data_IF_653622157044
#
_entry.id   IF_653622157044
#
_cell.length_a   1.000
_cell.length_b   1.000
_cell.length_c   1.000
_cell.angle_alpha   90.00
_cell.angle_beta   90.00
_cell.angle_gamma   90.00
#
_symmetry.space_group_name_H-M   'P 1'
#
loop_
_entity.id
_entity.type
_entity.pdbx_description
1 polymer ?
#
# COMPACT_ATOMS: atom_id res chain seq x y z
N UNK A 1 25.36 17.81 -27.90
CA UNK A 1 25.11 16.54 -27.51
C UNK A 1 24.27 16.89 -25.96
N UNK A 2 24.14 17.73 -25.47
CA UNK A 2 23.63 17.70 -23.87
C UNK A 2 22.06 18.09 -23.24
N UNK A 3 21.70 19.13 -23.99
CA UNK A 3 20.55 19.45 -23.77
C UNK A 3 18.85 18.86 -23.91
N UNK A 4 19.07 17.71 -25.07
CA UNK A 4 18.35 17.00 -25.46
C UNK A 4 18.21 15.77 -25.01
N UNK A 5 19.08 15.41 -24.81
CA UNK A 5 19.19 13.78 -23.60
C UNK A 5 18.51 14.47 -21.71
N UNK A 6 19.14 15.69 -21.77
CA UNK A 6 18.38 16.28 -20.42
C UNK A 6 17.19 16.28 -20.28
N UNK A 7 16.59 16.86 -21.27
CA UNK A 7 15.45 17.30 -21.69
C UNK A 7 13.90 16.01 -21.84
N UNK A 8 14.57 14.80 -22.52
CA UNK A 8 14.02 13.40 -22.59
C UNK A 8 14.16 12.58 -21.56
N UNK A 9 15.00 12.59 -20.46
CA UNK A 9 15.23 12.26 -19.52
C UNK A 9 13.93 12.73 -18.44
N UNK A 10 14.36 14.50 -17.98
CA UNK A 10 13.18 15.10 -17.52
C UNK A 10 12.04 14.78 -18.07
N UNK A 11 11.39 14.45 -19.30
CA UNK A 11 10.29 13.89 -19.88
C UNK A 11 9.75 12.47 -19.15
N UNK A 12 10.91 11.20 -19.35
CA UNK A 12 10.54 10.13 -18.82
C UNK A 12 10.45 9.80 -17.34
N UNK A 13 10.99 10.99 -16.76
CA UNK A 13 11.01 10.84 -14.80
C UNK A 13 9.71 11.20 -14.84
N UNK A 14 8.92 12.32 -15.72
CA UNK A 14 7.60 12.95 -15.27
C UNK A 14 6.26 11.72 -14.67
N UNK A 15 6.02 12.38 -13.50
CA UNK A 15 5.01 11.56 -13.09
C UNK A 15 3.85 11.58 -13.82
N UNK A 16 3.45 12.31 -14.87
CA UNK A 16 2.65 11.54 -15.83
C UNK A 16 3.41 11.00 -16.49
N UNK A 17 4.55 10.74 -17.02
CA UNK A 17 5.14 9.87 -17.88
C UNK A 17 4.80 8.31 -17.58
N UNK A 18 5.39 8.61 -16.20
CA UNK A 18 5.25 7.03 -15.13
C UNK A 18 3.71 6.37 -15.42
N UNK A 19 2.54 7.39 -14.99
CA UNK A 19 1.33 7.44 -15.03
C UNK A 19 0.87 6.73 -16.60
N UNK A 20 1.11 6.72 -17.61
CA UNK A 20 0.69 6.49 -18.87
C UNK A 20 1.92 5.23 -19.22
N UNK A 21 2.94 5.21 -18.88
CA UNK A 21 3.92 3.62 -18.73
C UNK A 21 2.89 2.60 -18.11
N UNK A 22 2.39 3.22 -16.65
CA UNK A 22 1.51 2.20 -15.94
C UNK A 22 0.21 1.96 -16.64
N UNK A 23 -0.19 2.64 -17.45
CA UNK A 23 -1.73 2.24 -17.93
C UNK A 23 -1.68 1.66 -19.04
N UNK A 24 -0.12 1.68 -19.87
CA UNK A 24 -0.16 1.03 -20.88
C UNK A 24 0.73 -0.61 -20.36
N UNK A 25 1.51 -0.52 -19.64
CA UNK A 25 1.62 -1.99 -19.12
C UNK A 25 0.73 -2.52 -18.52
N UNK A 26 -0.80 -1.83 -17.45
CA UNK A 26 -1.87 -2.64 -17.22
C UNK A 26 -2.72 -2.95 -18.27
N UNK A 27 -2.71 -1.99 -19.86
CA UNK A 27 -3.44 -2.58 -20.71
C UNK A 27 -3.14 -4.01 -21.41
N UNK A 28 -1.43 -4.39 -20.84
CA UNK A 28 -0.88 -5.31 -21.86
C UNK A 28 -0.68 -6.70 -20.98
N UNK A 29 -1.17 -6.42 -19.40
CA UNK A 29 -1.06 -7.80 -18.38
C UNK A 29 -2.70 -8.16 -18.79
N UNK A 30 -2.73 -9.30 -19.63
CA UNK A 30 -4.44 -9.67 -20.16
C UNK A 30 -5.08 -10.67 -18.63
N UNK A 31 -6.28 -10.03 -18.57
CA UNK A 31 -7.34 -10.25 -17.70
C UNK A 31 -7.84 -12.25 -17.97
N UNK A 32 -8.34 -12.55 -16.91
CA UNK A 32 -8.33 -14.05 -16.91
C UNK A 32 -9.86 -14.54 -17.97
N UNK A 33 -10.55 -13.10 -18.28
CA UNK A 33 -11.80 -13.16 -18.91
C UNK A 33 -11.21 -13.24 -20.69
N UNK A 34 -9.97 -12.70 -21.02
CA UNK A 34 -9.66 -12.07 -22.02
C UNK A 34 -9.13 -13.57 -22.47
N UNK A 35 -8.38 -14.52 -21.58
CA UNK A 35 -7.89 -15.88 -21.61
C UNK A 35 -9.16 -16.75 -21.93
N UNK A 36 -10.00 -16.50 -21.41
CA UNK A 36 -11.02 -17.38 -21.55
C UNK A 36 -11.71 -16.88 -22.92
N UNK A 37 -11.82 -15.83 -23.87
CA UNK A 37 -12.36 -15.61 -25.14
C UNK A 37 -11.47 -16.12 -26.19
N UNK A 38 -10.43 -16.08 -25.64
CA UNK A 38 -8.92 -16.83 -26.39
C UNK A 38 -9.46 -18.24 -26.52
N UNK A 39 -9.27 -18.79 -25.59
CA UNK A 39 -9.45 -20.14 -25.28
C UNK A 39 -11.20 -20.72 -26.23
N UNK A 40 -12.05 -20.19 -25.65
CA UNK A 40 -13.29 -19.89 -26.28
C UNK A 40 -13.57 -19.68 -27.75
N UNK A 41 -12.56 -18.83 -28.74
CA UNK A 41 -12.65 -18.40 -30.08
C UNK A 41 -11.75 -19.76 -30.57
N UNK A 42 -10.46 -20.55 -29.91
CA UNK A 42 -9.71 -21.77 -30.48
C UNK A 42 -10.67 -22.36 -30.88
N UNK A 43 -12.03 -22.77 -29.95
CA UNK A 43 -12.55 -23.88 -30.51
C UNK A 43 -13.79 -23.69 -31.05
N UNK A 44 -14.67 -22.52 -30.88
CA UNK A 44 -15.66 -21.82 -31.58
C UNK A 44 -15.35 -21.93 -32.98
N UNK A 45 -14.15 -21.17 -33.30
CA UNK A 45 -13.69 -20.56 -34.46
C UNK A 45 -13.33 -22.09 -35.55
N UNK A 46 -13.04 -23.19 -35.30
CA UNK A 46 -13.15 -23.94 -35.69
C UNK A 46 -14.23 -24.94 -36.31
N UNK A 47 -15.22 -25.17 -35.04
CA UNK A 47 -16.65 -25.77 -34.91
C UNK A 47 -17.48 -24.75 -36.31
N UNK A 48 -17.97 -23.46 -35.93
CA UNK A 48 -18.37 -23.01 -37.02
C UNK A 48 -18.28 -22.57 -38.21
N UNK A 49 -16.74 -22.41 -38.71
CA UNK A 49 -16.11 -23.01 -40.14
C UNK A 49 -16.74 -24.32 -40.52
N UNK A 50 -16.26 -25.74 -39.64
CA UNK A 50 -16.76 -26.91 -40.03
C UNK A 50 -18.08 -27.38 -40.69
N UNK A 51 -19.06 -26.61 -39.69
CA UNK A 51 -20.22 -26.25 -39.63
C UNK A 51 -20.77 -25.58 -41.23
N UNK A 52 -20.26 -24.56 -41.31
CA UNK A 52 -20.01 -23.52 -43.03
C UNK A 52 -19.99 -24.42 -43.87
N UNK A 53 -18.89 -25.11 -43.51
CA UNK A 53 -18.39 -26.11 -45.01
C UNK A 53 -19.33 -27.17 -45.12
N UNK A 54 -19.91 -28.06 -43.69
CA UNK A 54 -20.82 -29.03 -44.54
C UNK A 54 -22.54 -28.39 -44.95
N UNK A 55 -22.32 -26.97 -44.20
CA UNK A 55 -23.99 -26.46 -45.43
C UNK A 55 -23.64 -26.50 -46.50
N UNK A 56 -22.86 -26.35 -47.34
CA UNK A 56 -21.83 -26.31 -48.83
C UNK A 56 -21.62 -27.56 -49.13
N UNK A 57 -21.56 -28.90 -48.35
CA UNK A 57 -21.01 -29.69 -48.50
C UNK A 57 -21.40 -30.99 -48.71
N UNK A 58 -22.60 -31.06 -47.78
CA UNK A 58 -23.87 -32.05 -47.13
C UNK A 58 -25.20 -32.30 -48.27
N UNK A 59 -25.74 -30.24 -48.94
CA UNK A 59 -26.73 -30.84 -50.36
C UNK A 59 -25.88 -31.27 -51.14
N UNK A 60 -24.90 -30.45 -51.65
CA UNK A 60 -23.86 -31.24 -52.76
C UNK A 60 -23.50 -32.54 -52.33
N UNK A 61 -23.41 -33.38 -51.85
CA UNK A 61 -23.28 -34.88 -51.64
C UNK A 61 -24.27 -35.61 -51.83
N UNK A 62 -25.57 -34.90 -51.91
CA UNK A 62 -26.76 -35.22 -51.19
C UNK A 62 -27.57 -35.18 -52.76
N UNK A 63 -27.18 -34.40 -53.65
CA UNK A 63 -27.92 -34.43 -54.88
C UNK A 63 -27.02 -35.01 -56.07
N UNK A 64 -25.97 -35.88 -55.48
CA UNK A 64 -24.85 -36.60 -56.56
C UNK A 64 -25.19 -37.56 -55.93
N UNK A 65 -26.15 -38.35 -54.48
CA UNK A 65 -26.68 -39.39 -54.55
C UNK A 65 -27.89 -40.09 -54.79
N UNK A 66 -28.77 -38.98 -54.78
CA UNK A 66 -30.38 -39.15 -55.14
C UNK A 66 -30.60 -38.18 -56.54
N UNK A 67 -30.20 -37.87 -56.77
CA UNK A 67 -30.48 -36.80 -58.64
C UNK A 67 -31.87 -36.13 -58.60
N UNK A 68 -32.51 -35.80 -57.85
CA UNK A 68 -33.77 -35.36 -57.66
C UNK A 68 -33.60 -33.65 -56.79
N UNK A 69 -32.60 -33.53 -56.31
CA UNK A 69 -32.31 -32.34 -55.63
C UNK A 69 -31.50 -31.16 -56.77
N UNK A 70 -32.17 -30.24 -56.96
CA UNK A 70 -31.38 -29.07 -58.03
C UNK A 70 -30.24 -28.38 -56.72
N UNK A 71 -28.78 -28.40 -56.86
CA UNK A 71 -27.78 -28.19 -56.29
C UNK A 71 -27.35 -26.91 -56.99
N UNK A 72 -27.04 -25.48 -56.35
CA UNK A 72 -26.40 -24.31 -56.46
C UNK A 72 -25.55 -24.11 -55.85
N UNK A 73 -24.43 -24.67 -56.42
CA UNK A 73 -22.90 -24.18 -55.15
C UNK A 73 -22.93 -22.33 -55.28
N UNK A 74 -23.40 -21.79 -55.77
CA UNK A 74 -23.33 -20.36 -55.45
C UNK A 74 -24.27 -19.60 -54.47
N UNK A 75 -25.77 -20.79 -54.30
CA UNK A 75 -27.00 -20.37 -53.06
C UNK A 75 -26.38 -21.08 -51.76
N UNK A 76 -26.06 -22.52 -51.97
CA UNK A 76 -25.24 -22.86 -50.47
C UNK A 76 -24.05 -22.30 -50.15
N UNK A 77 -22.87 -21.64 -50.64
CA UNK A 77 -22.20 -20.80 -50.51
C UNK A 77 -22.33 -19.33 -49.55
N UNK A 78 -23.35 -18.79 -50.70
CA UNK A 78 -23.82 -17.63 -49.98
C UNK A 78 -24.81 -17.55 -48.32
N UNK A 79 -25.74 -19.02 -48.21
CA UNK A 79 -25.90 -19.37 -47.11
C UNK A 79 -25.44 -19.53 -46.07
N UNK A 80 -24.09 -20.44 -46.42
CA UNK A 80 -22.85 -20.39 -45.52
C UNK A 80 -21.87 -19.56 -45.04
N UNK A 81 -21.64 -18.55 -46.48
CA UNK A 81 -21.08 -16.93 -45.72
C UNK A 81 -22.47 -16.21 -44.64
N UNK A 82 -23.72 -16.17 -44.74
CA UNK A 82 -24.65 -15.43 -44.62
C UNK A 82 -24.55 -16.16 -42.76
N UNK A 83 -24.49 -17.66 -42.72
CA UNK A 83 -24.11 -18.34 -41.58
C UNK A 83 -23.07 -18.00 -40.81
N UNK A 84 -21.76 -17.61 -41.74
CA UNK A 84 -20.61 -17.49 -40.68
C UNK A 84 -20.58 -16.01 -40.26
N UNK A 85 -21.09 -14.94 -41.25
CA UNK A 85 -21.34 -13.50 -40.64
C UNK A 85 -22.38 -13.40 -39.10
N UNK A 86 -23.62 -14.49 -39.34
CA UNK A 86 -24.43 -13.85 -38.40
C UNK A 86 -24.18 -14.88 -37.25
N UNK A 87 -23.29 -15.68 -37.02
CA UNK A 87 -22.39 -16.53 -35.98
C UNK A 87 -21.23 -15.88 -35.55
N UNK A 88 -20.58 -14.96 -35.79
CA UNK A 88 -19.94 -14.11 -35.12
C UNK A 88 -20.28 -13.83 -34.03
N UNK A 89 -19.48 -14.04 -33.17
CA UNK A 89 -19.30 -13.25 -31.46
C UNK A 89 -18.75 -11.87 -31.09
N UNK A 90 -19.02 -10.84 -32.38
CA UNK A 90 -18.10 -9.38 -31.94
C UNK A 90 -18.53 -8.74 -30.90
N UNK A 91 -19.59 -8.85 -30.52
CA UNK A 91 -20.01 -8.12 -29.50
C UNK A 91 -19.07 -8.88 -27.93
N UNK A 92 -19.68 -9.85 -27.99
CA UNK A 92 -18.80 -10.40 -26.76
C UNK A 92 -17.21 -10.18 -26.84
N UNK A 93 -16.20 -10.08 -28.06
CA UNK A 93 -15.24 -10.06 -28.19
C UNK A 93 -14.71 -8.51 -27.67
N UNK A 94 -15.35 -7.82 -28.48
CA UNK A 94 -15.20 -6.03 -27.78
C UNK A 94 -15.91 -5.60 -26.67
N UNK A 95 -16.88 -6.37 -26.22
CA UNK A 95 -17.55 -5.63 -24.57
C UNK A 95 -16.49 -5.83 -23.86
N UNK A 96 -15.91 -7.37 -23.34
CA UNK A 96 -15.03 -8.01 -22.35
C UNK A 96 -13.70 -6.61 -22.29
N UNK A 97 -13.02 -6.36 -23.45
CA UNK A 97 -12.11 -5.61 -23.46
C UNK A 97 -12.36 -4.03 -23.08
N UNK A 98 -13.31 -3.67 -23.35
CA UNK A 98 -14.16 -2.24 -23.37
C UNK A 98 -14.62 -1.93 -21.93
N UNK A 99 -14.98 -3.04 -21.44
CA UNK A 99 -15.85 -3.26 -19.75
C UNK A 99 -13.99 -3.42 -18.76
N UNK A 100 -13.24 -3.52 -19.27
CA UNK A 100 -11.98 -3.19 -18.15
C UNK A 100 -11.23 -2.20 -18.56
N UNK A 101 -11.50 -1.40 -19.73
CA UNK A 101 -11.08 -0.02 -19.71
C UNK A 101 -11.70 1.04 -19.61
N UNK A 102 -13.50 0.45 -19.28
CA UNK A 102 -13.79 1.58 -18.85
C UNK A 102 -13.67 1.51 -17.30
N UNK A 103 -13.42 0.51 -16.58
CA UNK A 103 -13.75 0.01 -15.48
C UNK A 103 -12.07 0.40 -14.35
N UNK A 104 -10.46 0.32 -15.64
CA UNK A 104 -9.48 1.11 -15.33
C UNK A 104 -9.54 2.65 -15.16
N UNK A 105 -10.22 3.26 -16.31
CA UNK A 105 -10.32 4.57 -16.21
C UNK A 105 -11.44 5.32 -15.53
N UNK A 106 -12.52 4.91 -14.98
CA UNK A 106 -13.11 5.24 -14.02
C UNK A 106 -12.35 5.35 -12.44
N UNK A 107 -11.44 3.76 -12.14
CA UNK A 107 -10.95 4.09 -11.36
C UNK A 107 -9.70 5.01 -11.00
N UNK A 108 -9.13 4.96 -12.55
CA UNK A 108 -8.23 6.29 -12.40
C UNK A 108 -8.57 7.58 -11.95
N UNK A 109 -9.52 7.88 -12.39
CA UNK A 109 -10.13 8.93 -12.15
C UNK A 109 -10.40 9.28 -10.39
N UNK A 110 -10.81 8.02 -9.70
CA UNK A 110 -10.85 8.38 -8.26
C UNK A 110 -9.49 8.06 -7.70
N UNK A 111 -8.39 8.21 -8.43
CA UNK A 111 -7.12 8.47 -7.78
C UNK A 111 -6.20 6.64 -7.40
N UNK A 112 -7.40 5.64 -8.05
CA UNK A 112 -6.62 4.69 -8.08
C UNK A 112 -6.19 3.57 -9.59
N UNK A 113 -4.76 3.99 -9.46
CA UNK A 113 -4.20 3.32 -10.49
C UNK A 113 -4.12 1.52 -10.25
N UNK A 114 -4.56 0.74 -11.51
CA UNK A 114 -4.30 -0.78 -11.65
C UNK A 114 -3.38 -1.20 -12.93
N UNK A 115 -2.63 -1.80 -12.46
CA UNK A 115 -1.38 -2.32 -13.21
C UNK A 115 -1.89 -3.06 -14.23
N UNK A 116 -3.21 -3.61 -14.24
CA UNK A 116 -3.56 -4.68 -15.33
C UNK A 116 -4.82 -4.91 -15.10
N UNK A 117 -5.62 -5.57 -16.18
CA UNK A 117 -7.35 -5.79 -15.61
C UNK A 117 -7.86 -7.04 -15.07
N UNK A 118 -6.28 -8.20 -15.41
CA UNK A 118 -6.62 -9.00 -14.09
C UNK A 118 -6.63 -8.50 -12.72
N UNK A 119 -5.99 -7.58 -12.20
CA UNK A 119 -6.11 -6.94 -10.83
C UNK A 119 -7.60 -6.68 -10.29
N UNK A 120 -8.42 -6.18 -11.42
CA UNK A 120 -9.93 -5.92 -11.03
C UNK A 120 -10.55 -6.93 -10.90
N UNK A 121 -10.11 -8.02 -11.46
CA UNK A 121 -10.73 -9.52 -11.63
C UNK A 121 -10.21 -9.69 -9.47
N UNK A 122 -9.01 -10.07 -9.18
CA UNK A 122 -8.45 -10.33 -7.94
C UNK A 122 -9.30 -9.44 -6.67
N UNK A 123 -9.61 -8.24 -7.39
CA UNK A 123 -9.79 -7.32 -5.92
C UNK A 123 -10.92 -7.42 -5.97
N UNK A 124 -12.08 -7.92 -6.72
CA UNK A 124 -13.28 -8.37 -6.54
C UNK A 124 -14.04 -9.51 -5.82
N UNK A 125 -12.50 -10.20 -5.44
CA UNK A 125 -12.78 -11.33 -4.86
C UNK A 125 -11.91 -11.32 -3.67
N UNK A 126 -11.03 -10.15 -3.15
CA UNK A 126 -10.56 -10.08 -2.03
C UNK A 126 -11.49 -10.39 -0.63
N UNK A 127 -11.19 -11.09 0.05
CA UNK A 127 -11.61 -11.71 1.16
C UNK A 127 -11.03 -11.20 2.98
N UNK A 128 -9.65 -10.87 2.59
CA UNK A 128 -8.68 -11.07 3.54
C UNK A 128 -8.00 -9.59 3.27
N UNK A 129 -8.36 -8.27 4.14
CA UNK A 129 -7.06 -7.54 3.80
C UNK A 129 -5.97 -7.29 4.92
N UNK A 130 -5.19 -7.17 4.63
CA UNK A 130 -3.67 -7.15 5.97
C UNK A 130 -2.69 -5.38 5.34
N UNK A 131 -2.82 -5.15 6.52
CA UNK A 131 -2.86 -3.09 6.36
C UNK A 131 -1.06 -3.50 6.93
N UNK A 132 -0.17 -3.02 6.07
CA UNK A 132 1.49 -2.05 7.40
C UNK A 132 0.80 -1.14 8.27
N UNK A 133 1.25 -0.83 9.33
CA UNK A 133 0.51 0.25 9.53
C UNK A 133 1.38 1.65 9.39
N UNK A 134 2.30 1.71 9.84
CA UNK A 134 3.36 3.09 9.57
C UNK A 134 3.07 3.75 8.28
N UNK A 135 2.74 4.67 8.13
CA UNK A 135 2.19 5.30 6.59
C UNK A 135 0.85 5.20 5.89
N UNK A 136 0.72 4.05 6.15
CA UNK A 136 -0.99 3.05 5.20
C UNK A 136 -2.03 3.47 6.41
N UNK A 137 -2.44 3.08 7.60
CA UNK A 137 -2.97 3.51 8.82
C UNK A 137 -3.16 4.69 9.65
N UNK A 138 -1.83 4.88 9.53
CA UNK A 138 -1.12 6.15 10.55
C UNK A 138 -0.44 7.15 9.23
N UNK A 139 -0.03 8.34 9.55
CA UNK A 139 0.30 9.09 9.42
C UNK A 139 1.64 9.35 8.62
N UNK A 140 2.18 8.66 9.38
CA UNK A 140 3.65 8.24 9.17
C UNK A 140 4.37 9.66 10.09
N UNK A 141 3.25 10.09 10.82
CA UNK A 141 4.07 11.47 11.00
C UNK A 141 4.02 11.76 12.37
N UNK A 142 4.85 11.75 13.33
CA UNK A 142 4.85 11.26 15.07
C UNK A 142 4.69 12.13 15.53
N UNK A 143 3.65 12.64 16.56
CA UNK A 143 2.94 13.50 17.32
C UNK A 143 3.56 13.16 18.78
N UNK A 144 4.00 14.16 19.65
CA UNK A 144 3.83 14.37 20.96
C UNK A 144 2.72 14.54 21.38
N UNK A 145 2.01 13.07 22.01
CA UNK A 145 0.85 12.61 22.58
C UNK A 145 0.58 13.18 23.98
N UNK A 146 2.14 12.86 24.71
CA UNK A 146 1.76 13.07 26.48
C UNK A 146 2.87 13.96 26.83
N UNK A 147 2.88 14.83 27.99
CA UNK A 147 4.26 15.26 28.60
C UNK A 147 3.81 14.75 30.25
N UNK A 148 5.01 14.38 30.44
CA UNK A 148 5.39 13.56 32.09
C UNK A 148 6.26 14.31 32.23
N UNK A 149 5.74 14.75 33.87
CA UNK A 149 6.94 15.83 33.95
C UNK A 149 7.24 15.09 35.47
N UNK A 150 8.54 15.52 35.96
CA UNK A 150 9.17 15.41 37.18
C UNK A 150 8.55 16.02 38.54
N UNK A 151 8.16 15.56 39.77
CA UNK A 151 7.89 16.37 40.61
C UNK A 151 9.16 17.99 40.37
N UNK A 152 8.21 18.54 40.64
CA UNK A 152 8.75 20.27 40.58
C UNK A 152 9.38 20.79 39.38
N UNK A 153 9.27 19.97 38.15
CA UNK A 153 9.42 20.61 36.68
C UNK A 153 8.25 21.61 36.21
N UNK A 154 8.42 22.31 35.62
CA UNK A 154 6.71 22.95 34.90
C UNK A 154 6.80 22.13 33.28
N UNK A 155 6.28 21.95 33.11
CA UNK A 155 5.39 20.79 31.93
C UNK A 155 6.30 22.11 30.55
N UNK A 156 6.24 23.10 30.37
CA UNK A 156 6.66 24.36 29.43
C UNK A 156 8.28 24.06 29.39
N UNK A 157 8.65 24.19 30.64
CA UNK A 157 9.89 24.19 30.74
C UNK A 157 10.59 22.76 30.47
N UNK A 158 10.26 21.59 30.71
CA UNK A 158 10.91 20.39 29.96
C UNK A 158 10.57 20.56 28.52
N UNK A 159 9.29 21.01 28.24
CA UNK A 159 8.74 21.09 26.44
C UNK A 159 10.02 21.50 25.76
N UNK A 160 10.52 23.27 26.65
CA UNK A 160 11.12 23.80 26.31
C UNK A 160 12.37 23.01 25.74
N UNK A 161 13.30 23.21 26.92
CA UNK A 161 14.44 21.76 26.80
C UNK A 161 14.69 20.85 26.16
N UNK A 162 13.76 19.77 26.10
CA UNK A 162 13.71 19.06 24.97
C UNK A 162 13.42 19.43 23.49
N UNK A 163 12.48 20.51 23.22
CA UNK A 163 12.44 20.96 22.19
C UNK A 163 14.08 21.43 21.31
N UNK A 164 14.49 22.20 22.59
CA UNK A 164 15.51 23.03 22.13
C UNK A 164 17.10 22.12 21.91
N UNK A 165 17.00 20.80 22.74
CA UNK A 165 18.03 20.17 22.04
C UNK A 165 18.06 19.37 20.34
N UNK A 166 16.29 19.15 20.12
CA UNK A 166 16.48 18.79 18.95
C UNK A 166 16.12 19.74 17.86
N UNK A 167 16.32 20.55 17.75
CA UNK A 167 16.37 21.54 16.99
C UNK A 167 17.16 21.51 15.72
N UNK A 168 18.46 20.68 15.95
CA UNK A 168 19.24 20.36 15.19
C UNK A 168 18.84 19.21 14.76
N UNK A 169 18.72 18.36 15.60
CA UNK A 169 17.89 16.83 15.01
C UNK A 169 17.41 16.83 13.42
N UNK A 170 17.92 15.92 12.84
CA UNK A 170 16.73 15.68 11.68
C UNK A 170 15.68 14.74 11.95
N UNK A 171 15.77 13.93 12.39
CA UNK A 171 15.06 12.41 13.38
C UNK A 171 13.81 12.89 13.47
N UNK A 172 12.43 12.30 12.37
CA UNK A 172 11.38 12.60 12.55
C UNK A 172 10.70 12.86 14.12
N UNK A 173 11.16 11.72 15.24
CA UNK A 173 10.92 12.87 16.53
C UNK A 173 10.99 14.15 16.90
N UNK A 174 12.51 13.93 16.56
CA UNK A 174 13.28 15.82 16.74
C UNK A 174 11.97 16.58 16.62
N UNK A 175 11.21 16.47 15.14
CA UNK A 175 10.42 17.25 14.44
C UNK A 175 9.17 17.39 14.93
N UNK A 176 8.95 16.56 15.55
CA UNK A 176 7.47 16.48 16.06
C UNK A 176 7.42 17.10 17.61
N UNK A 177 8.38 16.53 17.99
CA UNK A 177 8.55 17.78 19.40
C UNK A 177 8.70 18.97 19.11
N UNK A 178 9.59 19.75 18.37
CA UNK A 178 9.79 21.08 17.79
C UNK A 178 8.49 21.62 17.64
N UNK A 179 7.35 21.24 16.53
CA UNK A 179 6.17 21.46 15.66
C UNK A 179 5.53 21.40 17.12
N UNK A 180 5.62 20.68 18.17
CA UNK A 180 4.56 19.90 18.98
C UNK A 180 5.35 21.68 20.46
N UNK A 181 6.36 22.24 20.75
CA UNK A 181 6.31 22.85 21.59
C UNK A 181 6.38 24.39 20.70
N UNK A 182 5.98 24.76 19.27
CA UNK A 182 5.78 25.66 18.41
C UNK A 182 4.38 25.87 18.91
N UNK A 183 3.66 24.99 18.80
CA UNK A 183 2.17 24.77 18.89
C UNK A 183 1.60 25.42 20.26
N UNK A 184 2.58 24.92 21.32
CA UNK A 184 1.73 24.97 22.58
C UNK A 184 2.57 26.57 22.90
N UNK A 185 2.89 27.22 22.15
CA UNK A 185 4.10 28.56 22.25
C UNK A 185 4.97 28.58 23.22
N UNK A 186 6.00 27.69 23.74
CA UNK A 186 6.82 27.28 24.25
C UNK A 186 8.33 27.95 23.39
N UNK A 187 8.84 28.97 24.15
CA UNK A 187 10.12 29.80 23.30
C UNK A 187 11.04 28.48 23.82
N UNK A 188 12.04 28.57 22.77
CA UNK A 188 12.59 27.50 22.11
C UNK A 188 14.23 28.26 22.66
N UNK A 189 15.29 27.75 23.77
CA UNK A 189 15.89 28.14 24.32
C UNK A 189 17.14 28.02 23.57
N UNK A 190 18.18 28.90 23.60
CA UNK A 190 19.64 28.45 23.25
C UNK A 190 20.86 27.54 23.79
N UNK A 191 20.26 26.46 22.89
CA UNK A 191 21.08 25.19 23.77
C UNK A 191 22.29 25.35 23.25
N UNK A 192 23.81 25.11 23.92
CA UNK A 192 25.26 25.14 23.20
C UNK A 192 26.01 23.80 23.33
N UNK A 193 26.73 23.39 22.03
CA UNK A 193 27.76 22.37 22.34
C UNK A 193 26.87 20.80 22.44
N UNK A 194 25.55 20.87 21.49
CA UNK A 194 24.70 19.65 20.90
C UNK A 194 25.27 18.80 20.11
N UNK A 195 25.51 17.66 21.30
CA UNK A 195 26.51 16.53 20.25
C UNK A 195 25.29 15.06 20.63
N UNK A 196 24.98 14.66 19.15
CA UNK A 196 24.09 13.16 19.24
C UNK A 196 24.66 12.45 18.90
N UNK A 197 24.20 11.25 20.08
CA UNK A 197 25.23 10.21 20.63
C UNK A 197 23.91 8.99 20.03
N UNK A 198 24.65 8.34 18.63
CA UNK A 198 24.03 7.43 17.96
C UNK A 198 23.37 6.57 18.79
N UNK A 199 22.11 6.28 18.38
CA UNK A 199 20.81 5.62 18.83
C UNK A 199 20.70 5.77 20.54
N UNK A 200 20.96 6.57 21.05
CA UNK A 200 21.12 6.97 22.67
C UNK A 200 20.38 8.76 22.44
N UNK A 201 20.30 9.38 21.61
CA UNK A 201 19.73 11.05 21.48
C UNK A 201 21.14 11.98 21.81
N UNK A 202 20.38 13.04 22.37
CA UNK A 202 21.38 14.15 22.36
C UNK A 202 21.89 14.52 23.92
N UNK A 203 23.07 15.04 24.18
CA UNK A 203 23.82 15.66 25.03
C UNK A 203 23.94 17.47 24.97
N UNK A 204 23.54 17.87 25.10
CA UNK A 204 23.75 19.78 25.53
C UNK A 204 24.07 20.29 26.67
N UNK A 205 23.74 21.33 26.62
CA UNK A 205 24.60 22.14 27.71
C UNK A 205 23.41 23.17 27.54
N UNK A 206 22.35 23.46 28.85
CA UNK A 206 21.81 24.15 28.69
C UNK A 206 22.14 25.26 30.08
N UNK A 207 21.93 26.63 29.94
CA UNK A 207 22.46 27.72 31.15
C UNK A 207 23.61 26.95 32.34
N UNK A 208 24.92 26.36 31.35
CA UNK A 208 25.83 25.88 32.09
C UNK A 208 25.46 24.56 33.17
N UNK A 209 24.68 24.01 32.73
CA UNK A 209 23.70 22.62 33.24
C UNK A 209 24.05 21.56 32.27
N UNK A 210 24.41 20.27 32.46
CA UNK A 210 24.07 19.19 31.28
C UNK A 210 22.62 19.20 31.37
N UNK A 211 22.24 19.27 29.88
CA UNK A 211 21.09 18.48 29.18
C UNK A 211 21.19 17.08 28.68
N UNK A 212 20.43 16.40 28.73
CA UNK A 212 20.50 14.70 28.49
C UNK A 212 18.85 14.79 27.64
N UNK A 213 18.45 14.25 26.28
CA UNK A 213 17.12 14.19 25.74
C UNK A 213 17.66 12.60 24.92
N UNK A 214 16.84 12.30 24.98
CA UNK A 214 17.04 10.79 24.47
C UNK A 214 16.58 9.75 25.01
N UNK A 215 16.75 8.46 24.93
CA UNK A 215 15.89 7.29 25.56
C UNK A 215 16.60 6.45 26.55
N UNK A 216 15.99 5.76 27.36
CA UNK A 216 16.38 5.25 28.74
C UNK A 216 17.89 4.69 28.56
N UNK A 217 18.23 4.06 27.54
CA UNK A 217 20.06 4.28 27.68
C UNK A 217 20.68 5.09 27.57
N UNK A 218 20.58 6.48 27.14
CA UNK A 218 20.66 7.31 27.56
C UNK A 218 21.11 7.62 28.96
N UNK A 219 20.04 7.59 29.54
CA UNK A 219 19.84 7.66 31.07
C UNK A 219 20.77 6.84 31.73
N UNK A 220 20.81 5.80 31.33
CA UNK A 220 22.22 4.57 32.05
C UNK A 220 23.18 4.83 32.08
N UNK A 221 23.16 5.56 30.68
CA UNK A 221 25.12 5.74 30.15
C UNK A 221 25.16 6.89 31.30
N UNK A 222 24.54 7.80 31.16
CA UNK A 222 25.01 8.95 32.26
C UNK A 222 24.77 8.73 33.80
N UNK A 223 24.28 7.71 34.03
CA UNK A 223 23.71 7.73 35.95
C UNK A 223 22.55 8.07 36.12
N UNK A 224 21.85 8.92 35.65
CA UNK A 224 20.77 9.10 35.79
C UNK A 224 19.94 8.64 35.99
N UNK A 225 19.29 8.74 37.37
CA UNK A 225 18.40 7.59 38.15
C UNK A 225 16.85 8.11 37.19
N UNK A 226 15.99 7.02 37.03
CA UNK A 226 14.90 7.60 36.72
C UNK A 226 13.56 6.32 37.47
N UNK A 227 11.85 6.75 36.88
CA UNK A 227 11.52 5.81 37.76
C UNK A 227 10.70 4.44 36.58
N UNK A 228 11.02 3.41 37.29
CA UNK A 228 11.34 1.78 36.40
C UNK A 228 10.23 2.06 35.77
N UNK A 229 8.87 2.50 36.06
CA UNK A 229 7.68 2.84 35.44
C UNK A 229 7.77 3.24 34.00
N UNK A 230 8.27 4.10 33.28
CA UNK A 230 9.59 4.85 32.33
C UNK A 230 9.90 3.71 30.99
N UNK A 231 10.80 2.56 31.31
CA UNK A 231 10.87 0.96 30.96
C UNK A 231 10.07 0.67 30.54
N UNK A 232 8.73 0.38 31.27
CA UNK A 232 7.36 -0.28 30.61
C UNK A 232 6.65 0.32 29.42
N UNK A 233 6.82 1.15 29.54
CA UNK A 233 6.21 2.66 28.05
C UNK A 233 6.65 1.52 27.13
N UNK A 234 5.45 1.06 26.20
CA UNK A 234 5.24 0.58 24.86
C UNK A 234 5.92 2.17 23.70
N UNK A 235 5.56 2.38 24.04
CA UNK A 235 5.63 3.89 23.59
C UNK A 235 6.63 4.42 22.97
N UNK A 236 7.26 5.10 21.55
CA UNK A 236 8.53 5.66 21.61
C UNK A 236 8.31 6.74 22.70
N UNK A 237 9.40 7.28 24.15
CA UNK A 237 9.48 8.04 24.56
C UNK A 237 10.85 8.62 24.57
N UNK A 238 10.69 9.85 24.72
CA UNK A 238 11.86 10.79 24.69
C UNK A 238 11.76 11.42 26.60
N UNK A 239 12.87 10.80 27.16
CA UNK A 239 13.32 11.29 28.27
C UNK A 239 14.66 12.34 28.60
N UNK A 240 14.24 13.18 29.39
CA UNK A 240 14.78 14.87 29.85
C UNK A 240 15.15 13.91 30.84
N UNK A 241 16.45 14.70 31.20
CA UNK A 241 17.78 14.86 32.18
C UNK A 241 18.06 16.05 31.84
N UNK A 242 18.45 16.76 33.53
CA UNK A 242 19.21 18.63 33.72
C UNK A 242 20.16 18.09 34.69
N UNK A 243 21.13 18.20 34.86
CA UNK A 243 22.01 18.53 35.79
C UNK A 243 22.34 17.09 36.29
N UNK A 244 22.15 16.19 35.54
CA UNK A 244 22.14 14.36 36.39
C UNK A 244 21.08 14.03 37.08
N UNK A 245 19.74 14.97 36.81
CA UNK A 245 18.55 14.77 37.93
C UNK A 245 17.60 14.40 36.21
N UNK A 246 17.01 13.12 36.80
CA UNK A 246 15.38 13.23 35.99
C UNK A 246 14.89 14.62 35.82
N UNK A 247 14.36 14.58 34.82
CA UNK A 247 13.38 16.08 34.42
C UNK A 247 11.48 15.50 34.33
N UNK A 248 11.85 14.44 32.89
CA UNK A 248 10.43 13.86 32.69
C UNK A 248 10.39 13.21 31.07
N UNK A 249 9.56 12.66 30.47
CA UNK A 249 9.51 12.42 29.36
C UNK A 249 8.39 12.80 28.68
N UNK A 250 8.51 13.57 27.48
CA UNK A 250 7.36 12.96 26.51
C UNK A 250 7.03 11.37 25.44
N UNK A 251 6.03 11.21 25.58
CA UNK A 251 5.57 10.29 24.63
C UNK A 251 5.17 10.67 23.56
N UNK A 252 6.01 9.84 22.50
CA UNK A 252 6.12 9.95 21.22
C UNK A 252 4.60 8.65 20.73
N UNK A 253 4.05 9.32 19.92
CA UNK A 253 2.72 8.01 19.24
C UNK A 253 3.00 8.61 17.52
N UNK A 254 3.12 7.86 16.62
CA UNK A 254 2.46 7.98 15.09
C UNK A 254 0.95 8.26 14.67
N UNK A 255 0.60 8.98 14.35
CA UNK A 255 -0.79 9.56 14.59
C UNK A 255 -1.71 8.40 13.32
N UNK A 256 -2.78 7.69 14.00
CA UNK A 256 -3.73 7.24 12.97
C UNK A 256 -4.21 8.14 12.12
N UNK A 257 -4.62 7.65 11.14
CA UNK A 257 -4.95 8.65 10.08
C UNK A 257 -6.64 9.11 10.53
N UNK A 258 -7.60 9.50 10.19
CA UNK A 258 -8.56 10.26 10.76
C UNK A 258 -9.75 9.27 10.19
N UNK A 259 -9.70 8.70 9.31
CA UNK A 259 -10.41 7.67 8.55
C UNK A 259 -10.33 6.29 8.72
N UNK A 260 -8.87 6.10 9.10
CA UNK A 260 -8.43 4.64 9.32
C UNK A 260 -9.57 3.96 9.78
N UNK A 261 -10.71 4.14 10.88
CA UNK A 261 -11.39 3.49 11.76
C UNK A 261 -12.71 3.10 10.61
N UNK A 262 -12.87 3.84 9.83
CA UNK A 262 -14.09 4.16 9.11
C UNK A 262 -13.65 3.27 8.01
N UNK A 263 -12.78 3.33 7.33
CA UNK A 263 -12.18 2.40 6.28
C UNK A 263 -12.17 1.07 6.50
N UNK A 264 -11.97 0.62 7.77
CA UNK A 264 -12.00 -0.89 8.60
C UNK A 264 -13.73 -1.27 8.22
N UNK A 265 -13.90 -0.57 8.62
CA UNK A 265 -16.16 -0.24 9.46
C UNK A 265 -16.23 -0.80 7.83
N UNK A 266 -16.19 0.05 6.67
CA UNK A 266 -16.81 -0.17 5.33
C UNK A 266 -16.25 -1.09 4.56
N UNK A 267 -14.89 -1.50 4.82
CA UNK A 267 -14.45 -2.84 4.08
C UNK A 267 -15.52 -3.77 4.77
N UNK A 268 -15.63 -3.76 6.14
CA UNK A 268 -16.32 -5.07 6.80
C UNK A 268 -18.08 -4.82 5.82
N UNK A 269 -18.60 -4.12 5.43
CA UNK A 269 -19.67 -4.04 5.59
C UNK A 269 -19.65 -4.43 3.48
N UNK A 270 -18.59 -4.33 3.06
CA UNK A 270 -18.41 -4.81 2.19
C UNK A 270 -17.78 -6.58 2.14
N UNK A 271 -18.05 -6.87 3.29
CA UNK A 271 -17.90 -9.14 3.69
C UNK A 271 -16.46 -9.14 3.85
N UNK A 272 -15.90 -8.02 4.02
CA UNK A 272 -14.17 -8.57 4.26
C UNK A 272 -14.35 -8.69 5.86
N UNK A 273 -14.33 -9.92 6.28
CA UNK A 273 -14.52 -10.26 7.63
C UNK A 273 -12.95 -9.75 8.38
N UNK A 274 -12.32 -10.67 7.62
CA UNK A 274 -10.35 -10.93 7.97
C UNK A 274 -9.63 -9.71 7.72
N UNK A 275 -9.69 -8.97 8.46
CA UNK A 275 -8.62 -7.40 8.28
C UNK A 275 -7.43 -7.71 9.48
N UNK A 276 -6.88 -7.61 8.84
CA UNK A 276 -5.23 -7.80 10.03
C UNK A 276 -4.44 -6.94 9.57
N UNK A 277 -3.36 -6.32 10.71
CA UNK A 277 -2.30 -5.12 10.57
C UNK A 277 -1.03 -6.36 10.90
N UNK A 278 0.21 -6.06 10.37
CA UNK A 278 1.34 -6.76 10.34
C UNK A 278 2.55 -5.23 10.44
N UNK A 279 3.26 -5.74 11.74
CA UNK A 279 4.04 -4.53 11.57
C UNK A 279 5.36 -4.51 12.20
N UNK A 280 6.55 -3.73 11.90
CA UNK A 280 7.40 -3.94 12.43
C UNK A 280 7.65 -3.16 14.11
N UNK A 281 6.83 -2.89 14.64
CA UNK A 281 6.75 -1.89 15.79
C UNK A 281 6.50 -2.48 16.37
N UNK A 282 6.66 -2.22 18.25
CA UNK A 282 6.03 -3.15 19.36
C UNK A 282 4.79 -3.54 19.38
N UNK A 283 4.90 -5.39 19.32
CA UNK A 283 3.74 -6.04 19.73
C UNK A 283 2.38 -5.29 20.53
N UNK A 284 2.59 -4.79 21.88
CA UNK A 284 1.91 -3.98 22.43
C UNK A 284 0.99 -2.73 21.81
N UNK A 285 1.69 -1.98 20.90
CA UNK A 285 1.16 -1.02 20.15
C UNK A 285 0.68 -1.21 18.89
N UNK A 286 0.97 -2.36 18.27
CA UNK A 286 0.35 -2.64 17.28
C UNK A 286 -1.33 -3.54 17.91
N UNK A 287 -1.31 -4.22 18.68
CA UNK A 287 -1.99 -5.00 19.20
C UNK A 287 -3.29 -3.96 20.40
N UNK A 288 -3.17 -2.58 20.43
CA UNK A 288 -3.77 -1.63 20.91
C UNK A 288 -4.60 -0.60 19.82
N UNK A 289 -3.48 -0.47 18.61
CA UNK A 289 -4.28 0.13 17.60
C UNK A 289 -5.45 -0.84 16.82
N UNK A 290 -4.97 -2.32 16.65
CA UNK A 290 -5.87 -2.96 16.32
C UNK A 290 -7.10 -3.42 16.78
N UNK A 291 -7.22 -3.33 18.20
CA UNK A 291 -8.41 -3.11 19.32
C UNK A 291 -9.09 -1.98 19.10
N UNK A 292 -8.75 -1.01 18.82
CA UNK A 292 -9.32 0.61 18.64
C UNK A 292 -9.92 0.37 16.85
N UNK A 293 -9.40 -0.20 15.88
CA UNK A 293 -9.87 0.11 14.52
C UNK A 293 -10.82 -1.65 14.78
N UNK A 294 -10.79 -2.65 15.66
CA UNK A 294 -11.74 -3.14 15.20
C UNK A 294 -11.39 -4.52 14.47
N UNK A 295 -9.75 -4.62 13.81
CA UNK A 295 -9.26 -5.35 13.39
C UNK A 295 -9.70 -6.82 13.75
N UNK A 296 -8.93 -8.05 12.78
CA UNK A 296 -9.42 -9.55 13.57
C UNK A 296 -8.24 -9.66 13.64
N UNK A 297 -6.88 -9.15 13.21
CA UNK A 297 -5.80 -9.76 14.24
C UNK A 297 -4.65 -8.38 14.40
N UNK A 298 -3.89 -8.47 14.63
CA UNK A 298 -3.02 -7.46 14.45
C UNK A 298 -1.13 -7.85 15.39
N UNK A 299 -0.63 -7.74 15.06
CA UNK A 299 0.64 -8.28 14.53
C UNK A 299 1.74 -7.48 14.31
N UNK A 300 2.27 -7.46 15.99
CA UNK A 300 4.08 -6.95 16.33
C UNK A 300 5.13 -6.90 15.99
N UNK A 301 6.29 -6.55 16.51
CA UNK A 301 7.30 -6.99 16.52
C UNK A 301 8.28 -7.98 14.87
N UNK A 302 7.76 -7.35 13.89
CA UNK A 302 7.58 -8.22 12.80
C UNK A 302 9.00 -7.51 11.75
N UNK A 303 9.76 -8.90 11.41
CA UNK A 303 10.79 -8.42 10.50
C UNK A 303 9.71 -8.53 9.42
N UNK A 304 10.92 -7.82 8.14
CA UNK A 304 10.02 -8.05 6.33
C UNK A 304 9.75 -9.51 6.00
N UNK A 305 10.96 -10.67 6.02
CA UNK A 305 10.57 -12.08 6.17
C UNK A 305 9.60 -13.09 6.90
N UNK A 306 9.34 -12.03 8.37
CA UNK A 306 7.75 -12.47 9.32
C UNK A 306 6.52 -12.09 8.38
N UNK A 307 6.91 -11.23 8.24
CA UNK A 307 5.38 -10.70 7.35
C UNK A 307 5.22 -11.47 6.07
N UNK A 308 6.62 -11.44 5.59
CA UNK A 308 5.93 -12.38 3.97
C UNK A 308 5.55 -14.18 4.18
N UNK A 309 6.41 -14.36 5.47
CA UNK A 309 5.70 -15.81 6.00
C UNK A 309 4.26 -15.89 6.26
N UNK A 310 4.16 -14.72 7.26
CA UNK A 310 2.12 -14.85 7.16
C UNK A 310 1.29 -14.58 6.15
N UNK A 311 1.75 -13.74 5.16
CA UNK A 311 1.03 -13.66 3.35
C UNK A 311 1.03 -15.10 2.88
N UNK A 312 2.01 -15.89 2.78
CA UNK A 312 2.58 -16.56 2.02
C UNK A 312 1.42 -17.93 2.73
N UNK A 313 1.27 -17.78 4.57
CA UNK A 313 0.78 -18.96 4.33
C UNK A 313 -0.84 -18.44 4.20
N UNK A 314 -1.44 -17.29 4.33
CA UNK A 314 -2.47 -16.68 4.10
C UNK A 314 -3.21 -17.42 2.70
N UNK A 315 -2.32 -17.15 1.76
CA UNK A 315 -2.23 -17.53 0.38
C UNK A 315 -2.39 -18.59 -0.08
N UNK A 316 -1.73 -19.67 0.72
CA UNK A 316 -2.02 -21.15 0.91
C UNK A 316 -3.36 -21.61 1.67
N UNK A 317 -3.93 -20.77 2.29
CA UNK A 317 -5.49 -21.16 2.64
C UNK A 317 -6.61 -21.45 1.54
N UNK A 318 -7.05 -22.40 1.58
CA UNK A 318 -7.99 -22.39 0.19
C UNK A 318 -9.32 -21.76 0.45
N UNK A 319 -9.42 -20.87 -0.81
CA UNK A 319 -10.67 -19.79 -0.58
C UNK A 319 -10.22 -18.33 -0.12
N UNK A 320 -8.97 -18.49 -0.04
CA UNK A 320 -8.75 -17.17 0.63
C UNK A 320 -8.11 -16.36 -0.84
N UNK A 321 -8.54 -14.94 -0.71
CA UNK A 321 -8.09 -13.87 -1.48
C UNK A 321 -7.34 -12.99 -0.92
N UNK A 322 -6.16 -12.61 -0.62
CA UNK A 322 -5.32 -11.71 0.07
C UNK A 322 -4.40 -10.35 -0.84
N UNK A 323 -5.18 -9.39 -0.20
CA UNK A 323 -4.82 -7.45 -0.66
C UNK A 323 -3.80 -7.26 0.80
N UNK A 324 -2.69 -6.65 -0.01
CA UNK A 324 -1.28 -6.42 1.37
C UNK A 324 -1.78 -4.86 1.30
N UNK A 325 -1.93 -4.09 1.52
CA UNK A 325 -1.90 -2.41 1.79
C UNK A 325 -0.60 -2.02 2.44
N UNK A 326 0.48 -1.44 1.63
CA UNK A 326 1.47 -0.63 2.45
C UNK A 326 2.03 0.62 1.95
N UNK A 327 3.03 1.23 2.76
CA UNK A 327 3.75 2.60 1.46
C UNK A 327 4.63 2.56 1.58
N UNK A 328 6.00 1.79 2.09
CA UNK A 328 6.96 1.38 2.12
C UNK A 328 8.07 0.56 1.70
N UNK A 329 9.68 1.29 1.71
CA UNK A 329 10.25 0.26 0.72
C UNK A 329 10.44 -1.46 1.17
N UNK A 330 10.36 -1.49 2.57
CA UNK A 330 9.97 -2.94 3.38
C UNK A 330 9.00 -3.18 2.95
N UNK A 331 8.17 -3.12 2.43
CA UNK A 331 7.10 -3.97 2.30
C UNK A 331 6.85 -4.09 1.24
N UNK A 332 7.88 -3.79 0.11
CA UNK A 332 8.06 -4.20 -1.42
C UNK A 332 7.57 -5.74 -1.38
N UNK A 333 8.49 -6.52 -0.67
CA UNK A 333 8.35 -8.43 -0.56
C UNK A 333 7.21 -8.53 -0.40
N UNK A 334 5.97 -8.03 0.43
CA UNK A 334 5.25 -8.27 1.41
C UNK A 334 3.98 -7.72 0.15
N UNK A 335 4.01 -6.99 -0.57
CA UNK A 335 3.33 -6.55 -2.04
C UNK A 335 3.72 -7.38 -2.84
N UNK A 336 4.63 -8.25 -3.00
CA UNK A 336 4.90 -8.73 -4.56
C UNK A 336 4.56 -10.39 -3.77
N UNK A 337 4.42 -10.55 -2.80
CA UNK A 337 3.29 -11.84 -2.22
C UNK A 337 2.54 -12.22 -1.93
N UNK A 338 1.59 -11.00 -1.65
CA UNK A 338 -0.10 -10.98 -1.95
C UNK A 338 -0.53 -11.38 -3.52
N UNK A 339 -1.79 -11.63 -3.12
CA UNK A 339 -2.76 -12.32 -4.40
C UNK A 339 -2.86 -10.59 -5.19
N UNK A 340 -3.25 -9.30 -4.13
CA UNK A 340 -3.15 -8.10 -4.80
C UNK A 340 -2.17 -6.95 -3.59
N UNK A 341 -1.29 -6.44 -4.36
CA UNK A 341 -0.56 -5.55 -3.56
C UNK A 341 -0.80 -4.43 -3.91
N UNK A 342 -1.31 -3.39 -2.80
CA UNK A 342 -1.90 -2.03 -2.86
C UNK A 342 -0.86 -0.66 -2.55
N UNK A 343 -0.39 -0.60 -3.22
CA UNK A 343 0.73 0.96 -2.47
C UNK A 343 -0.09 2.27 -2.19
N UNK A 344 0.60 2.69 -1.22
CA UNK A 344 0.04 4.25 -1.05
C UNK A 344 0.76 5.45 -2.03
N UNK A 345 0.31 6.18 -2.93
CA UNK A 345 1.21 6.60 -3.68
C UNK A 345 1.41 8.13 -3.53
N UNK A 346 0.95 8.57 -2.35
CA UNK A 346 1.26 9.98 -2.13
C UNK A 346 2.73 10.30 -1.11
N UNK A 347 2.84 9.41 -0.48
CA UNK A 347 4.04 8.88 0.76
C UNK A 347 4.41 7.59 0.83
N UNK A 348 4.25 6.90 -0.06
CA UNK A 348 4.74 5.39 -0.56
C UNK A 348 5.96 5.85 -1.31
N UNK A 349 7.29 4.80 -1.02
CA UNK A 349 8.26 4.74 -1.98
C UNK A 349 8.23 4.30 -3.23
N UNK A 350 9.40 4.46 -4.26
CA UNK A 350 9.59 3.98 -5.62
C UNK A 350 9.00 3.20 -5.99
N UNK A 351 10.30 2.20 -4.89
CA UNK A 351 9.86 1.09 -4.72
C UNK A 351 8.76 -0.19 -4.24
N UNK A 352 7.56 0.53 -3.20
CA UNK A 352 6.12 0.29 -3.08
C UNK A 352 5.34 0.07 -4.29
N UNK A 353 5.40 1.13 -4.75
CA UNK A 353 4.56 1.82 -6.35
C UNK A 353 5.16 1.37 -7.57
N UNK A 354 6.61 0.79 -7.93
CA UNK A 354 7.40 -0.15 -8.62
C UNK A 354 6.16 -1.47 -8.33
N UNK A 355 6.40 -2.29 -7.39
CA UNK A 355 6.22 -3.58 -7.53
C UNK A 355 4.53 -3.74 -6.74
N UNK A 356 3.90 -2.48 -6.65
CA UNK A 356 2.56 -3.06 -6.25
C UNK A 356 1.40 -3.27 -7.48
N UNK A 357 0.22 -4.20 -7.72
CA UNK A 357 -0.61 -4.15 -8.72
C UNK A 357 -1.92 -3.24 -8.20
N UNK A 358 -1.88 -2.17 -7.35
CA UNK A 358 -2.65 -0.88 -7.44
C UNK A 358 -1.80 -0.18 -6.74
N UNK A 359 -2.06 1.17 -7.23
CA UNK A 359 -1.86 2.51 -6.48
C UNK A 359 -2.81 3.18 -5.84
N UNK A 360 -3.09 4.12 -5.06
CA UNK A 360 -3.88 4.81 -4.15
C UNK A 360 -3.30 5.79 -4.58
N UNK A 361 -3.66 7.19 -5.27
CA UNK A 361 -2.95 8.56 -5.04
C UNK A 361 -3.76 9.39 -4.23
#
# INVERSE_FOLDING_TARGET
>A
RGLGDVYKRQYGESALSRILSMVEEAAARKAPAELFIRRFARIYTPVVTGLAVLIVALPGLWSLLHGGFAYSFDEWLSRALVFLVASCPCALVISIPLGYFSGIGVASKAGVLFKGGSYLDTIARVNTVVFDKTGTLTEGLFEVREVHVAPGVNSGELLGWVASAERTSTHPVARAVVQYAEREGVALLASEGAVEIAGHGIRAEFDGKQLLVGNTRLMARFGVEYPSEVDAIPETIVVCALDGRYAGYLVIADKPKEDAARTVAELKSLGIEDIRILSGDREALVANLGRTLGVSEARGDLLPEGKMEILEALRGEPGKVTAFVGDGFNDAPALATSDVGVAMGALGSDAAIETADVVIQ
#
